data_IF_069808961816
#
_entry.id   IF_069808961816
#
_cell.length_a   1.000
_cell.length_b   1.000
_cell.length_c   1.000
_cell.angle_alpha   90.00
_cell.angle_beta   90.00
_cell.angle_gamma   90.00
#
_symmetry.space_group_name_H-M   'P 1'
#
loop_
_entity.id
_entity.type
_entity.pdbx_description
1 polymer ?
#
# COMPACT_ATOMS: atom_id res chain seq x y z
N UNK A 1 12.11 13.54 4.56
CA UNK A 1 10.95 12.46 4.67
C UNK A 1 9.99 13.30 5.30
N UNK A 2 8.43 13.17 5.20
CA UNK A 2 7.88 13.27 5.43
C UNK A 2 7.25 12.85 6.43
N UNK A 3 7.50 14.22 7.60
CA UNK A 3 6.65 13.67 8.97
C UNK A 3 5.30 12.94 9.64
N UNK A 4 4.37 13.17 8.29
CA UNK A 4 3.11 12.86 8.32
C UNK A 4 2.92 11.09 7.83
N UNK A 5 3.78 11.35 6.48
CA UNK A 5 3.71 9.67 6.06
C UNK A 5 4.69 8.62 7.24
N UNK A 6 5.59 9.07 7.81
CA UNK A 6 6.24 8.24 8.61
C UNK A 6 5.35 7.93 10.25
N UNK A 7 4.84 8.98 10.59
CA UNK A 7 4.08 8.88 11.78
C UNK A 7 2.63 8.04 11.32
N UNK A 8 2.06 8.31 9.53
CA UNK A 8 1.08 7.09 9.24
C UNK A 8 1.90 5.40 9.82
N UNK A 9 2.58 5.65 8.99
CA UNK A 9 3.31 4.32 9.23
C UNK A 9 3.79 3.25 10.52
N UNK A 10 4.13 4.44 11.14
CA UNK A 10 4.14 3.74 12.79
C UNK A 10 2.99 3.55 13.06
N UNK A 11 1.92 4.16 13.03
CA UNK A 11 0.44 3.82 13.69
C UNK A 11 0.17 2.46 13.13
N UNK A 12 0.38 2.57 11.88
CA UNK A 12 0.18 0.99 11.14
C UNK A 12 0.64 -0.31 11.44
N UNK A 13 2.15 -0.33 12.13
CA UNK A 13 2.88 -1.15 12.94
C UNK A 13 2.12 -1.91 14.10
N UNK A 14 1.35 -0.67 14.73
CA UNK A 14 0.58 -0.88 15.89
C UNK A 14 -0.99 -1.42 15.70
N UNK A 15 -1.58 -1.61 14.31
CA UNK A 15 -2.57 -1.37 14.09
C UNK A 15 -3.69 -0.08 14.20
N UNK A 16 -3.07 0.81 14.16
CA UNK A 16 -3.92 2.21 14.47
C UNK A 16 -3.96 2.91 13.31
N UNK A 17 -5.00 1.83 12.33
CA UNK A 17 -5.15 2.22 11.38
C UNK A 17 -6.26 3.35 11.02
N UNK A 18 -7.20 3.88 11.87
CA UNK A 18 -7.86 5.56 11.98
C UNK A 18 -6.84 6.59 12.15
N UNK A 19 -5.78 6.20 12.98
CA UNK A 19 -5.00 7.18 13.73
C UNK A 19 -3.85 7.88 12.18
N UNK A 20 -3.48 6.40 11.40
CA UNK A 20 -2.65 6.89 10.13
C UNK A 20 -3.69 7.14 8.83
N UNK A 21 -4.96 6.99 8.87
CA UNK A 21 -6.10 7.29 7.91
C UNK A 21 -6.09 9.13 8.41
N UNK A 22 -6.35 9.56 9.77
CA UNK A 22 -6.50 10.97 10.12
C UNK A 22 -5.37 12.07 9.67
N UNK A 23 -3.83 11.10 9.49
CA UNK A 23 -2.97 11.69 8.89
C UNK A 23 -2.84 12.05 7.37
N UNK A 24 -2.60 10.94 7.20
CA UNK A 24 -2.96 10.88 5.28
C UNK A 24 -4.18 10.85 4.27
N UNK A 25 -5.24 10.69 4.65
CA UNK A 25 -6.55 10.14 4.52
C UNK A 25 -7.04 11.55 3.13
N UNK A 26 -6.32 12.71 3.21
CA UNK A 26 -7.09 13.39 2.17
C UNK A 26 -5.74 13.71 0.75
N UNK A 27 -4.79 13.32 1.03
CA UNK A 27 -3.31 13.32 0.41
C UNK A 27 -3.63 12.00 -0.76
N UNK A 28 -3.15 12.79 -1.86
CA UNK A 28 -3.07 11.56 -3.22
C UNK A 28 -1.40 11.55 -3.93
N UNK A 29 -0.17 12.01 -3.06
CA UNK A 29 0.76 11.61 -3.46
C UNK A 29 1.20 9.66 -3.01
N UNK A 30 2.06 9.24 -3.71
CA UNK A 30 2.17 7.59 -3.80
C UNK A 30 2.17 7.18 -2.61
N UNK A 31 3.18 7.34 -1.94
CA UNK A 31 3.15 7.10 -0.19
C UNK A 31 2.29 7.17 0.43
N UNK A 32 1.71 8.47 0.60
CA UNK A 32 0.41 8.80 1.05
C UNK A 32 -0.97 7.57 0.78
N UNK A 33 -1.08 7.06 -0.50
CA UNK A 33 -2.25 6.56 -1.28
C UNK A 33 -2.15 4.61 -0.82
N UNK A 34 -0.33 4.79 -0.92
CA UNK A 34 0.17 3.19 -0.62
C UNK A 34 -0.45 2.71 1.44
N UNK A 35 -0.10 3.97 2.30
CA UNK A 35 -0.31 3.64 3.72
C UNK A 35 -2.25 3.89 3.61
N UNK A 36 -3.09 4.32 2.98
CA UNK A 36 -4.42 4.50 2.96
C UNK A 36 -4.36 2.91 2.68
N UNK A 37 -4.29 2.60 1.55
CA UNK A 37 -4.48 1.15 1.09
C UNK A 37 -4.05 0.05 2.28
N UNK A 38 -2.94 0.06 2.80
CA UNK A 38 -2.91 -0.55 4.19
C UNK A 38 -3.97 -0.38 5.08
N UNK A 39 -4.12 0.73 5.49
CA UNK A 39 -5.13 1.20 6.66
C UNK A 39 -6.56 0.47 6.11
N UNK A 40 -6.95 0.54 5.36
CA UNK A 40 -8.45 0.39 4.59
C UNK A 40 -7.92 -1.20 4.70
N UNK A 41 -7.32 -2.02 4.14
CA UNK A 41 -7.05 -3.36 4.02
C UNK A 41 -7.03 -3.88 5.58
N UNK A 42 -6.41 -3.63 6.47
CA UNK A 42 -6.51 -3.84 8.01
C UNK A 42 -8.15 -3.45 8.59
N UNK A 43 -8.45 -2.39 8.06
CA UNK A 43 -10.12 -2.54 8.28
C UNK A 43 -11.44 -3.66 7.34
N UNK A 44 -10.80 -3.98 6.82
CA UNK A 44 -11.45 -5.11 5.57
C UNK A 44 -11.97 -4.87 4.83
N UNK A 45 -11.37 -3.49 4.15
CA UNK A 45 -12.12 -3.01 3.00
C UNK A 45 -10.77 -3.38 1.96
N UNK A 46 -11.05 -4.50 1.53
CA UNK A 46 -10.12 -4.52 0.39
C UNK A 46 -9.91 -4.31 -0.84
N UNK A 47 -11.25 -4.40 -1.36
CA UNK A 47 -11.31 -4.00 -2.74
C UNK A 47 -10.66 -2.30 -2.98
N UNK A 48 -11.06 -1.48 -2.08
CA UNK A 48 -10.50 -0.26 -1.68
C UNK A 48 -9.41 -0.42 -2.05
N UNK A 49 -8.64 -0.74 -0.52
CA UNK A 49 -7.41 -0.86 -0.56
C UNK A 49 -6.69 -1.08 -1.52
N UNK A 50 -6.74 -2.80 -2.90
CA UNK A 50 -6.40 -2.88 -3.63
C UNK A 50 -5.83 -1.75 -4.76
N UNK A 51 -7.01 -1.16 -4.98
CA UNK A 51 -7.12 0.13 -5.99
C UNK A 51 -6.01 0.77 -5.55
N UNK A 52 -5.94 1.38 -3.96
CA UNK A 52 -5.58 2.39 -3.90
C UNK A 52 -4.11 2.01 -3.53
N UNK A 53 -3.67 0.95 -3.77
CA UNK A 53 -1.94 0.38 -4.30
C UNK A 53 -1.36 0.20 -5.30
N UNK A 54 -2.36 -0.11 -5.84
CA UNK A 54 -2.42 0.21 -7.40
C UNK A 54 -2.33 1.34 -8.03
N UNK A 55 -2.42 2.37 -7.44
CA UNK A 55 -2.52 3.56 -8.41
C UNK A 55 -1.35 4.19 -7.30
N UNK A 56 -1.14 3.96 -6.13
CA UNK A 56 0.48 4.19 -4.79
C UNK A 56 1.82 3.63 -6.50
N UNK A 57 1.48 2.21 -6.68
CA UNK A 57 2.53 1.49 -7.18
C UNK A 57 2.37 2.37 -8.64
N UNK A 58 1.74 2.74 -9.61
CA UNK A 58 1.97 3.48 -10.88
C UNK A 58 2.47 5.02 -10.52
N UNK A 59 2.53 5.39 -9.58
CA UNK A 59 2.78 6.81 -9.48
C UNK A 59 4.09 6.66 -8.88
N UNK A 60 4.81 5.86 -8.54
CA UNK A 60 6.69 6.02 -7.82
C UNK A 60 7.12 6.00 -9.51
N UNK A 61 7.91 7.06 -8.78
CA UNK A 61 9.04 7.00 -9.94
C UNK A 61 10.01 6.44 -10.22
N UNK A 62 10.58 6.11 -11.28
CA UNK A 62 11.97 5.36 -11.65
C UNK A 62 13.18 5.55 -10.82
N UNK A 63 13.11 5.69 -10.05
CA UNK A 63 14.39 6.31 -8.59
C UNK A 63 13.29 5.64 -7.53
N UNK A 64 12.04 5.20 -7.24
CA UNK A 64 11.21 4.90 -6.04
C UNK A 64 11.04 3.42 -6.52
N UNK A 65 12.12 2.46 -6.80
CA UNK A 65 11.50 1.06 -7.10
C UNK A 65 11.08 0.36 -6.05
N UNK A 66 11.89 0.84 -4.73
CA UNK A 66 11.61 -0.54 -3.62
C UNK A 66 10.30 0.10 -3.07
N UNK A 67 9.69 1.57 -3.15
CA UNK A 67 8.70 1.49 -2.96
C UNK A 67 7.70 0.92 -3.78
N UNK A 68 7.47 1.00 -4.71
CA UNK A 68 7.08 0.75 -5.73
C UNK A 68 7.02 -1.05 -5.80
N UNK A 69 8.08 -1.58 -5.51
CA UNK A 69 7.89 -3.58 -5.19
C UNK A 69 7.08 -3.13 -4.08
N UNK A 70 7.50 -2.70 -2.87
CA UNK A 70 6.07 -2.74 -1.54
C UNK A 70 5.04 -2.69 -2.01
N UNK A 71 4.43 -1.89 -2.70
CA UNK A 71 2.96 -1.46 -3.35
C UNK A 71 2.38 -3.11 -3.68
N UNK A 72 3.46 -3.45 -4.73
CA UNK A 72 3.39 -4.19 -5.10
C UNK A 72 3.03 -5.93 -4.24
N UNK A 73 3.86 -5.85 -3.73
CA UNK A 73 3.33 -7.12 -2.18
C UNK A 73 2.63 -6.73 -1.70
N UNK A 74 2.39 -5.94 -1.17
CA UNK A 74 0.53 -5.28 -0.67
C UNK A 74 -0.33 -5.29 -1.29
N UNK A 75 -0.26 -5.44 -2.44
CA UNK A 75 -1.60 -5.16 -3.63
C UNK A 75 -2.05 -7.17 -3.22
N UNK A 76 -0.68 -7.97 -3.15
CA UNK A 76 -0.92 -9.20 -3.88
C UNK A 76 -1.09 -9.86 -2.21
N UNK A 77 -0.68 -9.27 -1.03
CA UNK A 77 -1.27 -9.85 0.13
C UNK A 77 -3.32 -9.50 0.36
N UNK A 78 -3.04 -7.91 -0.10
CA UNK A 78 -4.77 -8.03 -0.08
C UNK A 78 -5.31 -8.68 -0.93
N UNK A 79 -5.29 -9.13 -2.22
CA UNK A 79 -5.85 -10.24 -3.18
C UNK A 79 -5.84 -11.40 -2.71
N UNK A 80 -4.56 -12.22 -1.87
CA UNK A 80 -4.51 -13.39 -1.21
C UNK A 80 -5.87 -13.28 0.35
N UNK A 81 -5.79 -12.10 0.62
CA UNK A 81 -6.49 -12.27 1.89
C UNK A 81 -8.33 -12.29 1.09
N UNK A 82 -8.45 -11.60 -0.03
CA UNK A 82 -9.96 -12.22 -0.82
C UNK A 82 -9.79 -12.98 -1.37
N UNK A 83 -8.62 -13.96 -1.41
CA UNK A 83 -8.92 -15.30 -2.53
C UNK A 83 -8.78 -15.37 -3.72
N UNK A 84 -8.37 -13.96 -4.13
CA UNK A 84 -8.44 -13.49 -6.00
C UNK A 84 -6.92 -13.99 -6.17
N UNK A 85 -6.49 -14.94 -6.52
CA UNK A 85 -4.85 -15.80 -6.97
C UNK A 85 -5.02 -15.38 -8.62
N UNK A 86 -5.97 -14.98 -9.09
CA UNK A 86 -5.64 -14.47 -10.90
C UNK A 86 -4.62 -13.82 -11.22
N UNK A 87 -4.31 -13.34 -10.29
CA UNK A 87 -3.09 -12.39 -10.28
C UNK A 87 -1.61 -13.38 -11.14
N UNK A 88 -1.12 -12.32 -12.10
CA UNK A 88 0.47 -12.77 -12.80
C UNK A 88 1.26 -12.89 -11.79
N UNK A 89 1.97 -13.82 -11.13
CA UNK A 89 3.08 -14.17 -10.79
C UNK A 89 4.10 -13.70 -10.96
N UNK A 90 4.08 -13.28 -12.40
CA UNK A 90 5.22 -12.85 -12.60
C UNK A 90 6.18 -11.21 -12.32
N UNK A 91 4.65 -9.96 -11.35
CA UNK A 91 5.14 -8.88 -10.99
C UNK A 91 5.73 -9.17 -9.85
N UNK A 92 5.06 -10.36 -9.17
CA UNK A 92 5.51 -10.75 -7.77
C UNK A 92 7.08 -11.04 -7.53
N UNK A 93 7.02 -11.71 -8.18
CA UNK A 93 8.77 -12.01 -8.49
C UNK A 93 9.67 -11.26 -8.51
N UNK A 94 9.15 -10.43 -9.48
CA UNK A 94 10.56 -8.93 -9.73
C UNK A 94 10.22 -8.32 -8.72
N UNK A 95 9.27 -8.09 -8.02
CA UNK A 95 8.99 -7.21 -6.81
C UNK A 95 9.78 -7.48 -5.27
N UNK A 96 9.83 -9.27 -5.53
CA UNK A 96 10.42 -9.54 -4.28
C UNK A 96 11.76 -9.78 -4.52
N UNK A 97 12.69 -9.85 -6.17
CA UNK A 97 14.08 -9.50 -6.08
C UNK A 97 13.81 -8.06 -6.28
N UNK A 98 13.78 -7.01 -5.85
CA UNK A 98 13.82 -5.64 -5.36
C UNK A 98 14.22 -5.47 -4.15
#
# INVERSE_FOLDING_TARGET
>A
MDSLIAAAGRALVVGDALGALKRVGLRDDPPALALRGIAMAQLGEHPRARELLRRAARGFGAHEELSRARCVVAEAEVALAMRDLRGSPRTLAVASAT
#
